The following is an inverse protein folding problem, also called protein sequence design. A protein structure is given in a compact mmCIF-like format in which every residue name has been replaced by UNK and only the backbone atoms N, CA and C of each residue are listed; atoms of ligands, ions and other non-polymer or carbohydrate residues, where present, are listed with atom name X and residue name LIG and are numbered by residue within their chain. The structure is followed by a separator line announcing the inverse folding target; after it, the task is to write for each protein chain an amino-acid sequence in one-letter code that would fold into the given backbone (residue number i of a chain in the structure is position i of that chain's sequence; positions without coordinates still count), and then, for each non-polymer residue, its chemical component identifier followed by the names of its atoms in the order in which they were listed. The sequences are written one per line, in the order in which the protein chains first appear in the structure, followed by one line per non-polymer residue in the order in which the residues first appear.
data_IF_972703266816
#
_entry.id   IF_972703266816
#
_cell.length_a   1.000
_cell.length_b   1.000
_cell.length_c   1.000
_cell.angle_alpha   90.00
_cell.angle_beta   90.00
_cell.angle_gamma   90.00
#
_symmetry.space_group_name_H-M   'P 1'
#
loop_
_entity.id
_entity.type
_entity.pdbx_description
1 polymer ?
#
# COMPACT_ATOMS: atom_id res chain seq x y z
N UNK A 1 -4.12 8.60 -31.27
CA UNK A 1 -3.80 6.98 -30.82
C UNK A 1 -4.87 6.70 -29.57
N UNK A 2 -5.63 5.95 -29.22
CA UNK A 2 -5.84 5.40 -28.10
C UNK A 2 -5.49 4.34 -27.57
N UNK A 3 -5.20 4.19 -26.31
CA UNK A 3 -4.22 3.38 -25.59
C UNK A 3 -5.15 3.80 -24.08
N UNK A 4 -5.16 2.03 -23.98
CA UNK A 4 -5.83 1.33 -22.86
C UNK A 4 -4.45 1.07 -21.73
N UNK A 5 -4.91 1.19 -19.97
CA UNK A 5 -4.12 0.91 -19.28
C UNK A 5 -4.91 0.10 -18.18
N UNK A 6 -4.57 -0.97 -18.28
CA UNK A 6 -5.20 -2.15 -17.47
C UNK A 6 -4.29 -2.13 -15.94
N UNK A 7 -4.91 -0.90 -15.20
CA UNK A 7 -4.53 -1.38 -13.24
C UNK A 7 -4.15 0.21 -13.54
N UNK A 8 -4.69 1.02 -12.40
CA UNK A 8 -4.51 2.47 -12.08
C UNK A 8 -3.25 2.44 -10.98
N UNK A 9 -2.12 1.54 -10.69
CA UNK A 9 -1.22 1.59 -10.01
C UNK A 9 -0.17 1.92 -10.40
N UNK A 10 0.95 2.22 -9.40
CA UNK A 10 2.43 3.29 -9.46
C UNK A 10 2.98 3.09 -11.56
N UNK A 11 2.60 1.46 -11.86
CA UNK A 11 3.20 1.51 -13.52
C UNK A 11 2.24 2.00 -14.31
N UNK A 12 0.99 1.93 -13.98
CA UNK A 12 -0.51 2.90 -14.69
C UNK A 12 -0.38 3.55 -14.46
N UNK A 13 -0.74 4.28 -13.56
CA UNK A 13 -0.76 5.77 -13.45
C UNK A 13 0.10 7.26 -14.26
N UNK A 14 1.17 6.33 -13.91
CA UNK A 14 2.47 7.14 -14.24
C UNK A 14 2.53 6.85 -16.31
N UNK A 15 2.47 5.94 -16.30
CA UNK A 15 2.56 5.57 -18.19
C UNK A 15 1.09 6.30 -18.65
N UNK A 16 -0.04 5.93 -17.92
CA UNK A 16 -1.35 6.85 -18.69
C UNK A 16 -1.24 8.29 -18.78
N UNK A 17 -0.66 9.46 -17.71
CA UNK A 17 -0.12 10.69 -17.23
C UNK A 17 1.21 10.76 -18.30
N UNK A 18 1.76 9.75 -18.72
CA UNK A 18 2.95 10.29 -19.79
C UNK A 18 2.16 10.03 -20.74
N UNK A 19 1.23 9.25 -21.37
CA UNK A 19 0.82 9.31 -22.95
C UNK A 19 -0.17 9.92 -23.25
N UNK A 20 -0.50 10.52 -22.49
CA UNK A 20 -1.56 11.86 -22.40
C UNK A 20 -0.93 12.90 -22.76
N UNK A 21 0.52 13.07 -22.25
CA UNK A 21 1.38 14.21 -22.09
C UNK A 21 2.16 13.97 -23.57
N UNK A 22 2.11 12.99 -24.71
CA UNK A 22 2.15 12.82 -25.49
C UNK A 22 1.23 12.39 -26.91
N UNK A 23 -0.21 13.45 -26.49
CA UNK A 23 -1.47 13.24 -27.28
C UNK A 23 -1.81 12.16 -27.64
N UNK A 24 -1.46 10.95 -26.69
CA UNK A 24 -2.28 9.72 -26.22
C UNK A 24 -3.68 10.32 -26.15
N UNK A 25 -4.85 9.61 -26.87
CA UNK A 25 -6.13 9.09 -25.50
C UNK A 25 -6.73 8.14 -25.37
N UNK A 26 -6.51 8.54 -23.77
CA UNK A 26 -5.96 7.18 -22.88
C UNK A 26 -6.87 7.01 -21.75
N UNK A 27 -7.38 5.65 -21.74
CA UNK A 27 -8.35 5.25 -20.67
C UNK A 27 -7.77 4.55 -19.89
N UNK A 28 -7.93 4.62 -18.25
CA UNK A 28 -7.12 3.50 -17.37
C UNK A 28 -8.15 2.90 -16.94
N UNK A 29 -8.44 1.46 -16.57
CA UNK A 29 -9.29 1.04 -16.20
C UNK A 29 -8.51 0.38 -14.58
N UNK A 30 -9.27 0.43 -14.28
CA UNK A 30 -9.44 0.22 -12.09
C UNK A 30 -10.52 -0.31 -11.36
N UNK A 31 -9.70 -2.27 -10.50
CA UNK A 31 -10.96 -2.55 -10.58
C UNK A 31 -11.35 -1.86 -8.75
N UNK A 32 -10.59 -1.09 -8.21
CA UNK A 32 -10.89 -0.28 -7.08
C UNK A 32 -10.14 0.99 -7.26
N UNK A 33 -9.35 1.73 -6.12
CA UNK A 33 -8.31 2.84 -6.03
C UNK A 33 -7.74 3.12 -6.98
N UNK A 34 -7.54 4.13 -7.44
CA UNK A 34 -6.59 4.74 -8.43
C UNK A 34 -5.06 4.45 -7.47
N UNK A 35 -4.33 4.76 -7.69
CA UNK A 35 -3.03 4.64 -6.86
C UNK A 35 -2.49 2.98 -6.28
N UNK A 36 -2.92 2.46 -6.96
CA UNK A 36 -2.50 0.47 -6.44
C UNK A 36 -2.31 0.34 -4.75
N UNK A 37 -1.91 -0.84 -5.40
CA UNK A 37 -0.90 -1.27 -3.76
C UNK A 37 -0.44 -0.81 -2.86
N UNK A 38 0.90 0.45 -3.75
CA UNK A 38 1.96 1.43 -2.80
C UNK A 38 1.02 2.09 -2.40
N UNK A 39 0.42 2.83 -2.83
CA UNK A 39 -0.78 4.15 -2.43
C UNK A 39 -1.78 3.60 -1.31
N UNK A 40 -2.28 2.77 -1.03
CA UNK A 40 -3.42 2.39 -0.85
C UNK A 40 -3.15 1.42 0.02
N UNK A 41 -2.61 0.49 0.36
CA UNK A 41 -2.57 -0.54 0.76
C UNK A 41 -0.69 -1.00 1.10
N UNK A 42 -0.16 0.02 0.86
CA UNK A 42 1.52 -0.30 0.99
C UNK A 42 2.25 0.39 1.31
N UNK A 43 3.56 1.11 0.68
CA UNK A 43 4.38 2.27 0.54
C UNK A 43 4.28 2.73 1.89
N UNK A 44 2.74 3.96 0.87
CA UNK A 44 2.50 5.10 1.31
C UNK A 44 1.88 4.83 2.79
N UNK A 45 0.55 4.14 2.95
CA UNK A 45 0.59 3.86 4.58
C UNK A 45 1.04 3.81 5.55
N UNK A 46 2.16 2.63 5.14
CA UNK A 46 3.13 2.21 6.38
C UNK A 46 4.12 3.58 6.33
N UNK A 47 4.40 4.14 5.79
CA UNK A 47 5.49 5.12 5.78
C UNK A 47 4.64 6.20 6.54
N UNK A 48 3.27 6.81 6.43
CA UNK A 48 2.93 7.43 7.18
C UNK A 48 2.70 6.99 8.55
N UNK A 49 2.38 6.09 9.13
CA UNK A 49 2.70 4.55 10.16
C UNK A 49 3.74 5.16 10.69
N UNK A 50 4.71 4.78 10.30
CA UNK A 50 6.40 4.83 10.53
C UNK A 50 6.39 6.31 10.85
N UNK A 51 6.49 7.52 10.47
CA UNK A 51 6.73 8.63 10.37
C UNK A 51 5.71 8.74 11.93
N UNK A 52 4.79 7.98 12.54
CA UNK A 52 3.96 8.72 14.00
C UNK A 52 4.77 7.95 14.62
N UNK A 53 5.21 6.38 14.74
CA UNK A 53 6.00 5.77 15.59
C UNK A 53 7.27 6.33 15.85
N UNK A 54 8.03 6.82 14.87
CA UNK A 54 9.44 7.11 14.58
C UNK A 54 9.50 8.66 15.49
N UNK A 55 7.96 9.22 15.58
CA UNK A 55 8.00 10.66 16.00
C UNK A 55 7.56 10.43 18.14
N UNK A 56 7.13 9.11 18.16
CA UNK A 56 6.90 8.93 19.73
C UNK A 56 7.93 8.28 20.29
N UNK A 57 8.94 7.48 19.31
CA UNK A 57 10.16 7.06 19.77
C UNK A 57 11.18 8.43 20.08
N UNK A 58 11.54 9.08 19.51
CA UNK A 58 11.75 10.65 19.26
C UNK A 58 11.32 11.26 20.45
N UNK A 59 10.33 11.57 21.45
CA UNK A 59 10.04 11.80 22.21
C UNK A 59 10.44 11.20 23.37
N UNK A 60 10.24 9.79 23.54
CA UNK A 60 10.76 8.86 24.46
C UNK A 60 12.10 9.17 24.74
N UNK A 61 13.12 9.08 23.55
CA UNK A 61 14.47 9.21 23.70
C UNK A 61 14.48 10.77 23.93
N UNK A 62 14.07 11.59 24.00
CA UNK A 62 13.96 12.95 24.09
C UNK A 62 15.22 13.99 25.34
N UNK A 63 15.35 13.11 26.32
CA UNK A 63 16.13 13.01 27.23
C UNK A 63 17.67 12.73 27.36
N UNK A 64 17.91 12.25 26.01
CA UNK A 64 19.02 12.11 25.42
C UNK A 64 19.79 12.73 25.00
N UNK A 65 19.00 13.82 24.46
CA UNK A 65 19.26 15.22 23.36
C UNK A 65 19.23 16.39 24.70
N UNK A 66 18.70 16.06 25.71
CA UNK A 66 18.63 17.10 26.65
C UNK A 66 17.24 17.91 27.13
N UNK A 67 16.18 17.72 26.02
CA UNK A 67 14.95 17.68 26.12
C UNK A 67 14.07 17.13 27.06
N UNK A 68 13.43 17.90 28.18
CA UNK A 68 12.50 17.72 29.32
C UNK A 68 11.49 17.57 28.68
N UNK A 69 10.19 16.36 29.05
CA UNK A 69 9.25 16.46 28.84
C UNK A 69 8.37 16.18 29.86
N UNK A 70 7.63 16.66 30.62
CA UNK A 70 6.64 16.68 31.79
C UNK A 70 5.44 15.81 31.10
N UNK A 71 4.97 14.91 31.92
CA UNK A 71 3.42 14.42 32.03
C UNK A 71 3.85 12.89 31.05
N UNK A 72 2.64 12.26 30.89
CA UNK A 72 2.67 11.16 29.90
C UNK A 72 2.49 11.07 28.39
N UNK A 73 3.67 10.40 27.78
CA UNK A 73 3.79 10.63 26.26
C UNK A 73 2.53 9.69 25.77
N UNK A 74 1.15 9.06 25.52
CA UNK A 74 0.88 8.02 24.55
C UNK A 74 0.44 8.13 23.04
N UNK A 75 0.61 7.41 22.20
CA UNK A 75 -0.05 7.28 21.05
C UNK A 75 -1.58 6.85 20.72
N UNK A 76 -2.09 8.28 20.55
CA UNK A 76 -4.01 7.41 19.87
C UNK A 76 -3.27 6.86 18.62
N UNK A 77 -4.05 5.59 18.74
CA UNK A 77 -3.61 4.84 17.74
C UNK A 77 -4.69 5.09 16.89
N UNK A 78 -5.85 5.19 17.26
CA UNK A 78 -6.89 5.83 16.16
C UNK A 78 -7.06 7.29 15.44
N UNK A 79 -6.41 7.97 15.97
CA UNK A 79 -5.47 9.42 15.55
C UNK A 79 -4.54 8.95 14.64
N UNK A 80 -3.80 8.03 14.89
CA UNK A 80 -2.47 7.81 14.08
C UNK A 80 -3.32 6.81 12.76
N UNK A 81 -4.04 6.36 12.97
CA UNK A 81 -4.63 5.59 11.47
C UNK A 81 -5.46 6.59 10.64
N UNK A 82 -6.28 7.65 10.92
CA UNK A 82 -6.77 8.80 10.55
C UNK A 82 -6.22 9.42 10.01
N UNK A 83 -5.11 9.81 10.59
CA UNK A 83 -4.03 10.59 9.28
C UNK A 83 -3.37 9.67 8.58
N UNK A 84 -2.90 8.64 8.69
CA UNK A 84 -2.83 7.74 7.41
C UNK A 84 -4.07 7.98 6.59
N UNK A 85 -5.06 7.49 7.15
CA UNK A 85 -6.18 7.81 6.11
C UNK A 85 -6.47 8.82 4.85
N UNK A 86 -6.31 9.82 5.87
CA UNK A 86 -5.95 11.26 4.97
C UNK A 86 -4.77 11.32 3.91
N UNK A 87 -3.89 11.09 4.43
CA UNK A 87 -2.96 10.80 3.62
C UNK A 87 -3.31 10.82 2.03
N UNK A 88 -3.35 9.12 2.28
CA UNK A 88 -3.97 8.20 1.47
C UNK A 88 -4.86 8.42 0.25
N UNK A 89 -6.04 9.40 1.10
CA UNK A 89 -7.11 9.82 0.49
C UNK A 89 -6.56 11.42 -0.79
N UNK A 90 -5.98 12.18 0.26
CA UNK A 90 -5.68 13.16 -0.61
C UNK A 90 -4.21 12.93 -1.56
N UNK A 91 -3.77 12.14 -1.60
CA UNK A 91 -2.62 11.53 -2.95
C UNK A 91 -3.74 10.81 -3.79
N UNK A 92 -4.55 9.94 -3.54
CA UNK A 92 -5.49 9.25 -4.86
C UNK A 92 -6.76 10.12 -5.71
N UNK A 93 -6.86 11.82 -4.43
CA UNK A 93 -7.96 12.73 -5.22
C UNK A 93 -6.29 13.87 -6.16
N UNK A 94 -5.33 13.78 -5.85
CA UNK A 94 -3.92 13.93 -6.44
C UNK A 94 -4.10 13.24 -7.89
N UNK A 95 -4.26 11.71 -7.81
CA UNK A 95 -3.97 11.19 -8.61
C UNK A 95 -5.28 11.89 -9.92
N UNK A 96 -6.54 11.69 -9.52
CA UNK A 96 -7.78 11.85 -10.04
C UNK A 96 -7.89 13.03 -10.85
N UNK A 97 -7.21 14.23 -10.36
CA UNK A 97 -7.37 15.70 -10.46
C UNK A 97 -6.17 15.34 -11.91
N UNK A 98 -4.94 14.91 -11.50
CA UNK A 98 -4.35 14.93 -13.14
C UNK A 98 -4.79 13.99 -14.51
N UNK A 99 -5.75 13.29 -14.03
CA UNK A 99 -6.68 12.63 -14.81
C UNK A 99 -7.19 13.23 -15.69
N UNK A 100 -8.07 13.81 -15.00
CA UNK A 100 -9.30 15.12 -14.80
C UNK A 100 -8.21 16.14 -16.08
N UNK A 101 -7.47 16.82 -15.28
CA UNK A 101 -6.25 17.90 -16.18
C UNK A 101 -6.16 17.13 -17.40
N UNK A 102 -5.89 16.05 -17.87
CA UNK A 102 -5.71 16.00 -18.98
C UNK A 102 -6.38 15.03 -19.94
N UNK A 103 -7.63 14.89 -19.34
CA UNK A 103 -8.47 14.24 -20.43
C UNK A 103 -8.28 12.66 -20.08
N UNK A 104 -7.85 12.34 -19.15
CA UNK A 104 -7.48 10.32 -19.18
C UNK A 104 -8.81 9.93 -18.62
N UNK A 105 -10.12 9.12 -19.59
CA UNK A 105 -10.66 9.15 -19.06
C UNK A 105 -10.69 7.32 -17.94
N UNK A 106 -11.24 7.30 -16.71
CA UNK A 106 -10.94 6.07 -15.94
C UNK A 106 -12.07 5.73 -15.90
N UNK A 107 -12.33 4.49 -15.59
CA UNK A 107 -12.89 3.36 -15.99
C UNK A 107 -12.81 2.38 -14.47
N UNK A 108 -13.92 2.12 -13.83
CA UNK A 108 -14.14 1.77 -12.75
C UNK A 108 -14.48 0.03 -13.02
N UNK A 109 -13.79 -0.67 -12.60
CA UNK A 109 -13.79 -2.01 -12.84
C UNK A 109 -12.93 -3.42 -13.41
N UNK A 110 -13.17 -4.50 -13.19
CA UNK A 110 -12.00 -5.53 -13.76
C UNK A 110 -12.12 -5.80 -15.06
N UNK A 111 -10.53 -4.79 -15.68
CA UNK A 111 -10.15 -5.12 -17.29
C UNK A 111 -10.15 -6.44 -17.46
N UNK A 112 -10.68 -7.57 -18.73
CA UNK A 112 -10.24 -8.51 -19.35
C UNK A 112 -9.54 -8.59 -20.58
N UNK A 113 -8.61 -8.73 -20.77
CA UNK A 113 -7.87 -8.37 -22.24
C UNK A 113 -8.65 -10.00 -22.91
N UNK A 114 -9.18 -9.41 -24.02
CA UNK A 114 -10.25 -10.71 -24.93
C UNK A 114 -9.39 -10.63 -26.15
N UNK A 115 -8.59 -9.82 -26.55
CA UNK A 115 -7.67 -10.22 -27.56
C UNK A 115 -6.71 -8.56 -27.82
N UNK A 116 -5.41 -8.82 -28.63
CA UNK A 116 -4.74 -7.16 -28.61
C UNK A 116 -5.37 -6.02 -28.83
N UNK A 117 -6.58 -5.55 -29.07
CA UNK A 117 -7.30 -4.68 -29.42
C UNK A 117 -8.02 -4.41 -28.22
N UNK A 118 -8.81 -5.09 -27.74
CA UNK A 118 -10.03 -5.23 -27.04
C UNK A 118 -10.28 -5.88 -25.52
N UNK A 119 -10.87 -4.56 -24.25
CA UNK A 119 -10.45 -5.59 -22.73
C UNK A 119 -12.57 -5.14 -23.02
N UNK A 120 -12.90 -6.07 -21.96
CA UNK A 120 -14.14 -6.35 -21.39
C UNK A 120 -13.69 -5.73 -20.02
N UNK A 121 -14.41 -5.18 -19.50
CA UNK A 121 -14.47 -4.47 -18.29
C UNK A 121 -15.51 -4.85 -17.76
N UNK A 122 -15.71 -5.61 -16.42
CA UNK A 122 -16.97 -5.67 -15.48
C UNK A 122 -16.97 -4.32 -14.02
N UNK A 123 -17.98 -4.02 -14.29
CA UNK A 123 -18.07 -3.17 -13.53
C UNK A 123 -18.82 -3.72 -12.10
N UNK A 124 -18.75 -2.97 -11.16
CA UNK A 124 -19.33 -3.70 -9.61
C UNK A 124 -20.61 -3.87 -9.65
N UNK A 125 -21.65 -3.32 -10.19
CA UNK A 125 -22.99 -3.25 -10.72
C UNK A 125 -22.81 -4.87 -11.55
N UNK A 126 -22.08 -5.52 -11.91
CA UNK A 126 -22.01 -6.63 -13.27
C UNK A 126 -22.36 -6.21 -14.71
N UNK A 127 -22.38 -4.76 -14.48
CA UNK A 127 -22.53 -4.37 -16.49
C UNK A 127 -21.04 -4.40 -16.65
N UNK A 128 -21.36 -5.10 -18.06
CA UNK A 128 -19.98 -5.13 -18.98
C UNK A 128 -19.88 -3.95 -20.04
N UNK A 129 -18.60 -3.19 -20.08
CA UNK A 129 -18.43 -2.35 -21.06
C UNK A 129 -17.29 -3.21 -21.57
N UNK A 130 -17.39 -2.73 -23.40
CA UNK A 130 -16.16 -2.78 -24.22
C UNK A 130 -15.38 -1.88 -24.49
N UNK A 131 -13.78 -1.94 -24.76
CA UNK A 131 -13.16 -0.72 -24.66
C UNK A 131 -12.08 -1.49 -25.97
N UNK A 132 -12.04 -0.67 -27.07
CA UNK A 132 -10.93 -1.00 -27.77
C UNK A 132 -9.95 0.12 -27.88
N UNK A 133 -8.65 -0.24 -28.12
CA UNK A 133 -7.41 0.45 -28.12
C UNK A 133 -6.62 0.38 -28.98
N UNK A 134 -5.65 1.15 -29.88
CA UNK A 134 -5.03 0.75 -30.58
C UNK A 134 -3.33 0.37 -29.79
N UNK A 135 -3.23 0.21 -28.62
CA UNK A 135 -2.10 -0.25 -27.86
C UNK A 135 -2.81 -0.31 -26.71
N UNK A 136 -2.18 -1.69 -25.45
CA UNK A 136 -3.42 -1.81 -24.60
C UNK A 136 -1.46 -1.72 -23.37
N UNK A 137 -1.32 -1.41 -22.12
CA UNK A 137 -0.46 -1.53 -21.31
C UNK A 137 -1.23 -2.38 -20.17
N UNK A 138 -0.45 -3.63 -19.77
CA UNK A 138 -0.62 -4.12 -18.55
C UNK A 138 0.03 -3.66 -17.51
N UNK A 139 -0.69 -3.06 -16.69
CA UNK A 139 0.08 -2.72 -15.27
C UNK A 139 -1.03 -3.27 -13.98
N UNK A 140 -1.65 -4.77 -14.19
CA UNK A 140 -2.24 -4.92 -12.95
C UNK A 140 -1.45 -5.08 -11.72
N UNK A 141 -0.99 -4.85 -11.77
CA UNK A 141 -0.11 -5.33 -9.94
C UNK A 141 0.18 -6.77 -9.63
N UNK A 142 -0.19 -6.94 -8.62
CA UNK A 142 0.19 -7.72 -7.59
C UNK A 142 -0.83 -8.35 -6.43
N UNK A 143 -1.38 -9.07 -5.55
CA UNK A 143 -2.07 -9.62 -4.37
C UNK A 143 -0.93 -10.12 -3.61
N UNK A 144 -0.88 -9.96 -2.29
CA UNK A 144 -0.52 -10.83 -1.19
C UNK A 144 -1.14 -12.39 -1.30
N UNK A 145 0.17 -13.59 -1.05
CA UNK A 145 0.01 -14.69 -1.36
C UNK A 145 -0.48 -15.16 0.07
N UNK A 146 -1.03 -16.03 0.07
CA UNK A 146 -1.65 -16.83 1.34
C UNK A 146 -1.79 -17.97 1.64
N UNK A 147 -0.56 -19.21 1.79
CA UNK A 147 -0.58 -20.38 1.46
C UNK A 147 -1.31 -21.12 2.39
N UNK A 148 -1.89 -22.28 1.83
CA UNK A 148 -3.41 -23.08 1.70
C UNK A 148 -3.12 -23.56 3.68
N UNK A 149 -1.76 -23.44 4.05
CA UNK A 149 -2.54 -24.03 5.33
C UNK A 149 -2.16 -23.16 5.99
N UNK A 150 -2.94 -21.70 5.71
CA UNK A 150 -3.23 -20.72 6.68
C UNK A 150 -4.81 -20.72 6.52
N UNK A 151 -5.60 -20.76 7.72
CA UNK A 151 -6.88 -20.85 7.64
C UNK A 151 -7.18 -18.99 7.60
N UNK A 152 -7.01 -18.38 6.15
CA UNK A 152 -7.04 -16.55 6.04
C UNK A 152 -8.79 -16.13 6.17
N UNK A 153 -9.09 -15.82 7.36
CA UNK A 153 -10.24 -15.11 7.79
C UNK A 153 -10.52 -13.64 7.52
N UNK A 154 -9.47 -12.56 7.63
CA UNK A 154 -9.54 -11.20 7.14
C UNK A 154 -9.92 -10.74 8.71
N UNK A 155 -9.60 -11.66 9.26
CA UNK A 155 -10.11 -11.08 11.00
C UNK A 155 -8.76 -11.51 12.00
N UNK A 156 -7.89 -12.33 12.40
CA UNK A 156 -7.24 -12.99 13.10
C UNK A 156 -6.30 -13.35 12.16
N UNK A 157 -6.24 -13.70 11.23
CA UNK A 157 -5.07 -14.14 10.13
C UNK A 157 -5.39 -13.04 8.90
N UNK A 158 -4.55 -12.16 9.37
CA UNK A 158 -4.59 -11.07 8.00
C UNK A 158 -3.41 -11.17 7.16
N UNK A 159 -3.51 -10.56 6.15
CA UNK A 159 -2.35 -9.90 5.77
C UNK A 159 -1.59 -8.62 5.28
N UNK A 160 -0.69 -8.39 4.64
CA UNK A 160 -0.40 -6.68 4.79
C UNK A 160 -1.53 -5.43 4.56
N UNK A 161 -2.42 -6.30 3.74
CA UNK A 161 -3.50 -5.07 3.35
C UNK A 161 -4.53 -5.15 4.26
N UNK A 162 -5.13 -5.63 5.11
CA UNK A 162 -5.79 -5.74 6.30
C UNK A 162 -5.07 -5.17 7.38
N UNK A 163 -4.02 -5.32 7.99
CA UNK A 163 -3.13 -4.61 8.71
C UNK A 163 -3.24 -3.14 8.61
N UNK A 164 -2.90 -2.48 7.42
CA UNK A 164 -3.11 -1.17 7.78
C UNK A 164 -4.77 -0.60 7.72
N UNK A 165 -5.79 -1.53 8.18
CA UNK A 165 -6.88 -1.29 8.41
C UNK A 165 -7.35 -1.61 9.40
N UNK A 166 -6.81 -1.67 10.13
CA UNK A 166 -6.78 -2.47 11.83
C UNK A 166 -7.57 -1.41 12.34
N UNK A 167 -8.55 -0.91 13.86
CA UNK A 167 -9.20 -0.05 13.96
C UNK A 167 -8.71 -0.43 15.68
N UNK A 168 -8.21 -1.26 16.18
CA UNK A 168 -7.90 -1.02 17.33
C UNK A 168 -6.49 -1.77 17.51
N UNK A 169 -5.53 -1.22 18.49
CA UNK A 169 -3.92 -1.71 18.65
C UNK A 169 -4.17 -3.40 19.39
N UNK A 170 -3.56 -4.35 18.72
CA UNK A 170 -3.79 -5.35 19.42
C UNK A 170 -2.43 -5.43 20.24
N UNK A 171 -2.80 -6.34 21.39
CA UNK A 171 -1.88 -6.63 22.49
C UNK A 171 -0.99 -7.07 22.05
N UNK A 172 -1.16 -8.17 21.15
CA UNK A 172 0.32 -9.28 20.23
C UNK A 172 0.01 -8.59 19.46
N UNK A 173 1.35 -9.85 18.05
CA UNK A 173 0.99 -9.69 17.03
C UNK A 173 1.78 -10.97 16.33
N UNK A 174 1.94 -12.09 15.65
CA UNK A 174 2.91 -12.96 15.26
C UNK A 174 2.64 -12.83 13.64
N UNK A 175 4.23 -12.28 13.06
CA UNK A 175 4.30 -11.74 11.83
C UNK A 175 4.94 -12.95 11.17
N UNK A 176 4.85 -13.60 9.81
CA UNK A 176 4.62 -14.66 9.44
C UNK A 176 5.79 -14.06 7.92
N UNK A 177 7.10 -14.01 8.39
CA UNK A 177 7.99 -13.89 7.30
C UNK A 177 8.87 -11.95 7.52
N UNK A 178 10.20 -12.28 7.54
CA UNK A 178 11.03 -11.14 7.97
C UNK A 178 11.51 -10.56 7.17
N UNK A 179 10.82 -9.95 5.80
CA UNK A 179 11.23 -9.32 4.95
C UNK A 179 10.55 -8.23 5.12
N UNK A 180 10.48 -6.75 4.79
CA UNK A 180 10.80 -5.56 4.76
C UNK A 180 9.15 -5.06 5.19
N UNK A 181 8.38 -5.33 4.63
CA UNK A 181 6.89 -5.25 4.88
C UNK A 181 6.99 -6.40 6.68
N UNK A 182 7.32 -7.19 6.79
CA UNK A 182 7.32 -7.71 8.09
C UNK A 182 7.58 -7.07 9.14
N UNK A 183 8.96 -6.58 8.61
CA UNK A 183 9.92 -5.57 9.67
C UNK A 183 9.39 -4.46 9.72
N UNK A 184 8.95 -3.38 8.98
CA UNK A 184 8.46 -2.60 8.76
C UNK A 184 6.93 -2.62 9.92
N UNK A 185 5.86 -3.40 9.65
CA UNK A 185 4.74 -3.51 10.08
C UNK A 185 5.20 -3.56 11.49
N UNK A 186 6.27 -5.15 11.86
CA UNK A 186 6.58 -5.19 13.38
C UNK A 186 6.98 -3.61 13.49
N UNK A 187 7.65 -3.03 13.29
CA UNK A 187 8.56 -1.76 14.07
C UNK A 187 7.41 -0.86 14.35
N UNK A 188 5.86 -0.25 13.45
CA UNK A 188 5.24 -0.16 13.77
C UNK A 188 4.32 -0.08 15.12
N UNK A 189 3.76 -1.73 15.02
CA UNK A 189 3.34 -2.02 16.06
C UNK A 189 4.01 -1.90 17.42
N UNK A 190 5.24 -2.76 17.25
CA UNK A 190 6.42 -2.37 18.34
C UNK A 190 6.55 -1.17 18.95
N UNK A 191 6.61 -0.18 18.62
CA UNK A 191 6.43 1.22 18.92
C UNK A 191 5.80 1.67 19.69
N UNK A 192 4.17 1.17 19.27
CA UNK A 192 2.90 1.71 20.06
C UNK A 192 2.75 0.40 21.03
N UNK A 193 3.36 -0.50 21.57
CA UNK A 193 3.19 -1.28 22.85
C UNK A 193 2.45 -2.52 22.38
N UNK A 194 2.64 -2.98 21.09
CA UNK A 194 2.03 -4.42 21.38
C UNK A 194 3.13 -5.58 20.76
N UNK A 195 3.43 -6.68 21.57
CA UNK A 195 3.90 -7.66 21.38
C UNK A 195 4.17 -8.12 20.60
N UNK A 196 5.36 -8.15 19.38
CA UNK A 196 5.34 -8.35 18.46
C UNK A 196 6.64 -9.53 18.17
N UNK A 197 6.13 -10.66 17.57
CA UNK A 197 6.79 -11.69 17.29
C UNK A 197 7.16 -12.08 16.00
N UNK A 198 8.43 -11.83 15.12
CA UNK A 198 8.20 -12.28 13.73
C UNK A 198 8.87 -13.72 13.73
N UNK A 199 8.21 -14.69 12.55
CA UNK A 199 8.86 -15.82 12.46
C UNK A 199 9.31 -15.94 11.07
N UNK A 200 10.59 -16.09 10.69
CA UNK A 200 11.28 -16.08 9.83
C UNK A 200 12.23 -17.57 8.88
N UNK A 201 11.37 -17.77 8.18
CA UNK A 201 12.22 -19.26 7.69
C UNK A 201 13.83 -19.31 7.49
N UNK A 202 14.11 -18.09 7.01
CA UNK A 202 15.72 -17.73 6.84
C UNK A 202 16.48 -17.78 7.98
N UNK A 203 17.77 -17.90 8.35
CA UNK A 203 18.58 -17.84 9.77
C UNK A 203 18.67 -16.10 9.48
N UNK A 204 18.38 -15.08 8.71
CA UNK A 204 18.05 -14.02 9.36
C UNK A 204 16.86 -13.09 8.61
N UNK A 205 16.22 -12.14 9.22
CA UNK A 205 15.08 -10.87 8.73
C UNK A 205 15.78 -10.64 7.20
N UNK A 206 15.42 -10.05 6.44
CA UNK A 206 15.51 -9.07 5.39
C UNK A 206 16.81 -10.24 4.20
N UNK A 207 16.09 -11.74 3.93
CA UNK A 207 16.97 -12.73 3.46
C UNK A 207 18.18 -12.09 2.34
N UNK A 208 18.02 -10.86 1.58
CA UNK A 208 18.67 -10.59 -0.05
C UNK A 208 19.26 -9.41 0.46
N UNK A 209 19.36 -8.62 1.95
CA UNK A 209 20.11 -7.87 2.13
C UNK A 209 21.44 -8.12 3.10
N UNK A 210 22.59 -7.26 3.08
CA UNK A 210 24.28 -7.36 3.84
C UNK A 210 23.61 -7.53 4.99
N UNK A 211 24.37 -8.54 5.86
CA UNK A 211 24.34 -9.40 6.97
C UNK A 211 24.53 -8.43 7.89
N UNK A 212 25.76 -7.29 7.68
CA UNK A 212 26.12 -6.20 8.79
C UNK A 212 24.88 -4.90 8.62
N UNK A 213 24.05 -4.36 8.02
CA UNK A 213 23.14 -4.17 8.02
C UNK A 213 21.65 -4.63 8.76
N UNK A 214 21.80 -5.49 8.49
CA UNK A 214 20.39 -6.54 9.24
C UNK A 214 20.81 -6.94 10.49
N UNK A 215 22.29 -6.84 10.78
CA UNK A 215 22.76 -7.08 12.34
C UNK A 215 22.19 -5.92 13.26
N UNK A 216 22.45 -4.42 12.60
CA UNK A 216 21.90 -3.28 13.05
C UNK A 216 20.22 -3.44 13.22
N UNK A 217 19.59 -3.91 12.37
CA UNK A 217 17.97 -3.51 12.26
C UNK A 217 17.54 -5.06 13.31
N UNK A 218 18.33 -5.99 13.47
CA UNK A 218 17.69 -6.88 14.78
C UNK A 218 18.35 -6.50 16.27
N UNK A 219 19.18 -5.48 16.09
CA UNK A 219 19.45 -4.76 17.92
C UNK A 219 18.69 -4.03 18.60
#
# INVERSE_FOLDING_TARGET
MKIAVIGGGPGGYVAAIKAAMLGGDVTVIEKKKVGGTCLNVGCIPTKALLASSSMLMNIKEAKNFGINIDGKVNADFSAVMSRKDKIVDQLISGIEFLFDKRGINLVNGFGKLIDKNTIEVTKEDGEIEIIKADKIILANGSVPIVPPMFPYDKKRIITSDEVLGLSELPESMLIIGGGVIGCEIGQFFSALGTEVTIVQRGEQLLPFEDKDVVKQLQR
#
